data_IF_248761344682
#
_entry.id   IF_248761344682
#
_cell.length_a   1.000
_cell.length_b   1.000
_cell.length_c   1.000
_cell.angle_alpha   90.00
_cell.angle_beta   90.00
_cell.angle_gamma   90.00
#
_symmetry.space_group_name_H-M   'P 1'
#
loop_
_entity.id
_entity.type
_entity.pdbx_description
1 polymer ?
#
# COMPACT_ATOMS: atom_id res chain seq x y z
N UNK A 1 11.79 0.76 -11.05
CA UNK A 1 11.98 2.03 -10.71
C UNK A 1 11.28 2.11 -8.91
N UNK A 2 9.86 2.50 -9.21
CA UNK A 2 9.12 2.25 -8.15
C UNK A 2 9.12 0.92 -7.21
N UNK A 3 8.01 0.17 -7.72
CA UNK A 3 8.94 -1.33 -7.30
C UNK A 3 9.99 -1.90 -6.89
N UNK A 4 10.88 -1.21 -7.68
CA UNK A 4 12.48 -1.67 -7.19
C UNK A 4 13.01 -1.54 -5.99
N UNK A 5 12.26 0.72 -5.58
CA UNK A 5 12.51 0.57 -4.92
C UNK A 5 11.94 0.00 -3.12
N UNK A 6 10.69 -0.34 -3.56
CA UNK A 6 10.01 -1.05 -2.52
C UNK A 6 10.54 -2.45 -2.10
N UNK A 7 11.04 -3.19 -3.33
CA UNK A 7 11.36 -4.30 -2.78
C UNK A 7 12.91 -4.88 -2.38
N UNK A 8 13.70 -3.54 -2.52
CA UNK A 8 15.16 -3.14 -2.13
C UNK A 8 14.90 -2.64 -0.82
N UNK A 9 13.78 -2.40 -0.55
CA UNK A 9 13.70 -2.22 1.20
C UNK A 9 11.93 -2.50 1.79
N UNK A 10 11.73 -3.93 1.43
CA UNK A 10 10.03 -4.69 1.49
C UNK A 10 10.41 -4.84 2.77
N UNK A 11 10.97 -5.09 4.08
CA UNK A 11 10.41 -5.50 5.35
C UNK A 11 9.83 -3.68 5.99
N UNK A 12 10.50 -2.79 5.49
CA UNK A 12 10.12 -1.54 5.76
C UNK A 12 8.52 -1.13 5.05
N UNK A 13 8.92 -0.94 3.83
CA UNK A 13 7.26 -0.69 2.95
C UNK A 13 6.43 -2.11 3.75
N UNK A 14 6.27 -3.05 3.89
CA UNK A 14 5.46 -4.01 5.14
C UNK A 14 5.15 -3.83 6.11
N UNK A 15 5.89 -2.91 7.21
CA UNK A 15 5.91 -2.48 8.55
C UNK A 15 5.16 -1.09 7.91
N UNK A 16 5.01 -0.51 7.19
CA UNK A 16 3.95 0.94 6.92
C UNK A 16 2.38 0.14 6.88
N UNK A 17 2.02 -1.11 6.53
CA UNK A 17 0.93 -1.31 6.86
C UNK A 17 -0.07 -2.34 7.68
N UNK A 18 1.07 -2.31 8.85
CA UNK A 18 0.92 -2.91 10.22
C UNK A 18 1.28 -4.24 10.00
N UNK A 19 1.58 -4.74 10.90
CA UNK A 19 1.44 -6.18 11.04
C UNK A 19 0.10 -7.30 10.90
N UNK A 20 1.16 -8.31 10.45
CA UNK A 20 0.21 -9.11 9.86
C UNK A 20 0.22 -9.44 8.45
N UNK A 21 1.15 -8.64 7.65
CA UNK A 21 1.13 -8.49 6.18
C UNK A 21 2.51 -9.36 5.42
N UNK A 22 2.47 -10.67 4.66
CA UNK A 22 3.50 -11.39 4.42
C UNK A 22 3.28 -11.40 2.98
N UNK A 23 4.97 -10.87 2.03
CA UNK A 23 4.86 -10.90 0.78
C UNK A 23 4.61 -12.11 0.18
N UNK A 24 4.24 -12.42 -1.21
CA UNK A 24 4.40 -13.59 -1.57
C UNK A 24 5.07 -13.14 -3.14
N UNK A 25 4.58 -12.44 -3.75
CA UNK A 25 5.32 -12.26 -5.17
C UNK A 25 4.93 -10.69 -5.66
N UNK A 26 5.71 -10.29 -6.04
CA UNK A 26 6.02 -9.33 -7.22
C UNK A 26 5.71 -9.62 -8.49
N UNK A 27 5.25 -8.76 -8.96
CA UNK A 27 4.80 -9.23 -10.48
C UNK A 27 3.78 -10.42 -10.86
N UNK A 28 2.86 -10.47 -9.89
CA UNK A 28 2.27 -11.43 -10.05
C UNK A 28 1.33 -11.74 -11.18
N UNK A 29 1.51 -12.83 -12.16
CA UNK A 29 0.62 -12.73 -13.11
C UNK A 29 -0.66 -13.60 -12.92
N UNK A 30 -1.82 -12.89 -13.51
CA UNK A 30 -2.96 -13.40 -13.65
C UNK A 30 -3.48 -13.60 -15.63
N UNK A 31 -4.29 -14.62 -15.43
CA UNK A 31 -4.95 -14.17 -16.90
C UNK A 31 -6.49 -14.17 -16.76
N UNK A 32 -6.32 -12.87 -17.47
CA UNK A 32 -8.09 -12.25 -17.73
C UNK A 32 -8.00 -12.50 -19.57
N UNK A 33 -9.34 -13.51 -19.44
CA UNK A 33 -9.63 -13.91 -20.93
C UNK A 33 -7.88 -14.69 -21.75
N UNK A 34 -7.75 -14.31 -23.13
CA UNK A 34 -6.59 -14.64 -23.26
C UNK A 34 -5.27 -13.75 -22.92
N UNK A 35 -5.42 -12.59 -21.69
CA UNK A 35 -4.28 -12.22 -22.00
C UNK A 35 -3.93 -11.86 -20.15
N UNK A 36 -2.35 -12.01 -20.28
CA UNK A 36 -1.76 -11.98 -19.15
C UNK A 36 -1.41 -10.36 -18.56
N UNK A 37 -2.05 -10.75 -17.34
CA UNK A 37 -1.43 -9.19 -16.43
C UNK A 37 -0.95 -9.43 -15.53
N UNK A 38 -0.51 -8.39 -14.26
CA UNK A 38 0.45 -8.21 -13.64
C UNK A 38 0.11 -7.42 -12.47
N UNK A 39 -0.15 -8.33 -11.63
CA UNK A 39 -0.36 -7.01 -10.30
C UNK A 39 0.90 -6.89 -9.86
N UNK A 40 1.18 -5.64 -9.35
CA UNK A 40 2.16 -5.40 -9.22
C UNK A 40 3.43 -5.90 -7.93
N UNK A 41 2.03 -6.16 -6.58
CA UNK A 41 2.85 -7.15 -5.54
C UNK A 41 0.92 -8.00 -4.96
N UNK A 42 1.71 -8.98 -4.71
CA UNK A 42 0.85 -9.94 -3.98
C UNK A 42 1.03 -10.31 -2.77
N UNK A 43 0.28 -9.71 -1.61
CA UNK A 43 0.21 -9.94 -0.03
C UNK A 43 -0.79 -10.84 0.64
N UNK A 44 -0.13 -11.47 1.67
CA UNK A 44 -1.49 -12.27 2.55
C UNK A 44 -1.34 -11.33 3.73
N UNK A 45 -2.83 -11.00 4.51
CA UNK A 45 -2.78 -10.65 5.35
C UNK A 45 -3.47 -11.71 6.58
N UNK A 46 -2.40 -12.46 7.49
CA UNK A 46 -2.82 -13.26 8.66
C UNK A 46 -3.84 -12.57 9.69
N UNK A 47 -3.96 -11.86 9.81
CA UNK A 47 -4.86 -11.48 11.12
C UNK A 47 -6.34 -11.79 10.23
N UNK A 48 -6.65 -10.65 9.08
CA UNK A 48 -7.59 -10.27 8.25
C UNK A 48 -8.07 -11.79 7.30
N UNK A 49 -6.47 -13.11 7.59
CA UNK A 49 -6.98 -14.06 6.54
C UNK A 49 -7.74 -13.74 4.88
N UNK A 50 -6.95 -12.92 4.55
CA UNK A 50 -7.01 -12.75 3.07
C UNK A 50 -5.48 -12.33 2.32
N UNK A 51 -6.03 -12.37 0.80
CA UNK A 51 -5.08 -11.92 0.32
C UNK A 51 -5.36 -10.39 -0.08
N UNK A 52 -4.13 -9.59 0.10
CA UNK A 52 -4.07 -8.58 -0.10
C UNK A 52 -3.29 -7.66 -2.03
N UNK A 53 -3.88 -7.21 -2.82
CA UNK A 53 -4.15 -7.14 -4.27
C UNK A 53 -3.11 -5.29 -4.20
N UNK A 54 -1.88 -5.67 -4.20
CA UNK A 54 -1.22 -3.85 -4.40
C UNK A 54 -1.21 -3.42 -5.56
N UNK A 55 -1.54 -1.89 -5.77
CA UNK A 55 -0.96 -1.31 -7.12
C UNK A 55 -0.44 -0.05 -6.82
N UNK A 56 0.70 -0.31 -7.69
CA UNK A 56 1.28 1.25 -7.39
C UNK A 56 1.30 2.10 -8.63
N UNK A 57 0.95 3.15 -7.99
CA UNK A 57 1.28 4.43 -9.18
C UNK A 57 1.92 5.79 -8.82
N UNK A 58 2.37 6.09 -9.61
CA UNK A 58 3.69 7.42 -9.04
C UNK A 58 2.12 8.85 -9.50
N UNK A 59 1.26 8.59 -9.96
CA UNK A 59 0.50 9.69 -10.35
C UNK A 59 -0.25 9.91 -9.13
N UNK A 60 -1.58 10.75 -9.41
CA UNK A 60 -3.01 10.94 -9.07
C UNK A 60 -3.53 9.39 -9.34
N UNK A 61 -4.61 9.02 -8.32
CA UNK A 61 -5.60 7.85 -8.36
C UNK A 61 -6.70 8.54 -9.47
N UNK A 62 -6.77 7.49 -10.73
CA UNK A 62 -7.72 7.93 -11.62
C UNK A 62 -9.11 6.70 -11.89
N UNK A 63 -10.11 6.70 -12.37
CA UNK A 63 -11.37 5.93 -12.13
C UNK A 63 -10.98 4.93 -12.84
N UNK A 64 -9.79 4.55 -14.04
CA UNK A 64 -9.66 3.44 -14.42
C UNK A 64 -8.69 2.45 -13.18
N UNK A 65 -7.85 3.31 -12.53
CA UNK A 65 -7.16 2.01 -11.75
C UNK A 65 -8.08 1.38 -10.59
N UNK A 66 -9.68 1.76 -10.33
CA UNK A 66 -10.23 1.68 -9.28
C UNK A 66 -11.05 0.00 -9.67
N UNK A 67 -11.00 0.21 -10.94
CA UNK A 67 -11.46 -1.16 -12.13
C UNK A 67 -10.75 -1.91 -12.38
N UNK A 68 -9.41 -1.15 -12.01
CA UNK A 68 -8.25 -2.47 -12.53
C UNK A 68 -7.59 -3.21 -11.16
N UNK A 69 -8.36 -2.74 -10.49
CA UNK A 69 -7.75 -3.36 -8.84
C UNK A 69 -9.04 -3.99 -8.73
N UNK A 70 -10.15 -4.05 -8.68
CA UNK A 70 -11.23 -4.84 -8.41
C UNK A 70 -11.00 -5.49 -9.57
N UNK A 71 -10.73 -5.57 -10.54
CA UNK A 71 -11.07 -6.94 -11.45
C UNK A 71 -10.07 -7.77 -11.08
N UNK A 72 -8.90 -7.29 -10.49
CA UNK A 72 -7.32 -8.06 -10.17
C UNK A 72 -7.94 -8.85 -8.62
N UNK A 73 -8.98 -8.41 -8.00
CA UNK A 73 -9.31 -9.09 -6.44
C UNK A 73 -10.14 -10.16 -7.15
N UNK A 74 -11.22 -9.50 -8.01
CA UNK A 74 -12.39 -10.98 -7.93
C UNK A 74 -11.17 -11.77 -9.21
N UNK A 75 -9.97 -11.89 -9.43
CA UNK A 75 -9.53 -12.96 -10.05
C UNK A 75 -8.90 -13.56 -8.92
N UNK A 76 -8.53 -13.02 -8.11
CA UNK A 76 -7.51 -13.80 -6.71
C UNK A 76 -8.67 -14.83 -6.41
N UNK A 77 -9.32 -13.65 -6.25
CA UNK A 77 -11.01 -14.29 -4.89
C UNK A 77 -11.28 -15.93 -5.99
N UNK A 78 -11.39 -15.57 -7.38
CA UNK A 78 -12.36 -16.82 -8.13
C UNK A 78 -11.03 -18.08 -8.33
N UNK A 79 -10.18 -17.97 -8.62
CA UNK A 79 -8.98 -18.76 -8.79
C UNK A 79 -7.97 -19.03 -7.53
N UNK A 80 -7.45 -18.21 -6.74
CA UNK A 80 -6.57 -18.46 -5.53
C UNK A 80 -7.30 -18.41 -4.02
N UNK A 81 -8.52 -17.77 -3.30
CA UNK A 81 -8.85 -18.22 -2.78
C UNK A 81 -9.70 -19.48 -2.84
N UNK A 82 -8.93 -19.80 -1.15
CA UNK A 82 -9.81 -21.17 -0.64
C UNK A 82 -11.04 -20.51 0.47
N UNK A 83 -12.35 -21.67 0.29
CA UNK A 83 -13.20 -21.10 0.87
C UNK A 83 -13.15 -20.55 2.63
N UNK A 84 -12.47 -21.03 2.78
CA UNK A 84 -11.99 -20.09 4.68
C UNK A 84 -11.37 -19.17 4.92
N UNK A 85 -10.88 -18.70 3.73
CA UNK A 85 -10.50 -17.29 3.64
C UNK A 85 -11.51 -16.09 3.20
N UNK A 86 -11.02 -14.60 3.68
CA UNK A 86 -12.11 -13.56 3.66
C UNK A 86 -11.89 -13.33 2.29
N UNK A 87 -12.75 -12.37 1.70
CA UNK A 87 -12.55 -11.59 0.41
C UNK A 87 -10.74 -10.83 0.32
N UNK A 88 -10.59 -10.85 -1.13
CA UNK A 88 -9.26 -10.14 -1.37
C UNK A 88 -9.65 -8.38 -1.20
N UNK A 89 -8.93 -7.63 -0.48
CA UNK A 89 -8.72 -5.89 -0.46
C UNK A 89 -7.53 -6.24 -1.16
N UNK A 90 -7.94 -4.19 -1.87
CA UNK A 90 -7.36 -3.57 -2.45
C UNK A 90 -6.64 -2.72 -1.95
N UNK A 91 -5.08 -2.67 -2.64
CA UNK A 91 -4.50 -1.55 -1.79
C UNK A 91 -3.75 -0.66 -2.86
N UNK A 92 -4.26 0.82 -3.59
CA UNK A 92 -3.69 1.14 -3.94
C UNK A 92 -2.95 2.31 -3.55
N UNK A 93 -1.37 2.24 -3.97
CA UNK A 93 -0.01 2.81 -3.25
C UNK A 93 -0.29 3.96 -4.12
N UNK A 94 -0.09 5.09 -4.28
CA UNK A 94 -0.24 5.89 -5.06
C UNK A 94 0.72 7.64 -4.25
N UNK A 95 1.02 8.55 -5.19
CA UNK A 95 1.74 9.47 -4.79
C UNK A 95 0.94 10.58 -4.44
N UNK A 96 -0.39 10.78 -4.70
CA UNK A 96 -1.10 11.46 -4.51
C UNK A 96 -2.59 11.38 -5.03
N UNK A 97 -3.24 11.41 -3.56
CA UNK A 97 -4.77 10.63 -3.11
C UNK A 97 -5.86 11.72 -4.03
N UNK A 98 -6.93 10.94 -4.25
CA UNK A 98 -8.17 11.78 -4.81
C UNK A 98 -9.52 11.21 -3.80
N UNK A 99 -9.72 12.15 -2.73
CA UNK A 99 -10.70 12.18 -1.93
C UNK A 99 -11.71 12.25 -2.99
N UNK A 100 -12.07 13.09 -3.77
CA UNK A 100 -13.60 12.84 -4.61
C UNK A 100 -13.73 11.66 -5.08
N UNK A 101 -12.79 10.97 -5.84
CA UNK A 101 -12.63 9.43 -6.09
C UNK A 101 -13.58 8.87 -5.58
N UNK A 102 -12.65 8.73 -4.12
CA UNK A 102 -12.82 8.16 -3.09
C UNK A 102 -14.19 7.69 -2.32
N UNK A 103 -14.93 8.86 -2.50
CA UNK A 103 -16.49 9.12 -1.86
C UNK A 103 -17.78 8.27 -2.49
N UNK A 104 -16.73 8.11 -4.19
CA UNK A 104 -17.74 7.46 -5.16
C UNK A 104 -17.37 5.87 -5.44
N UNK A 105 -16.35 4.72 -4.44
CA UNK A 105 -15.93 3.91 -4.75
C UNK A 105 -17.18 3.06 -3.64
N UNK A 106 -18.05 2.57 -4.59
CA UNK A 106 -19.22 1.69 -3.72
C UNK A 106 -18.02 0.28 -3.03
N UNK A 107 -17.04 -0.45 -3.48
CA UNK A 107 -16.28 -1.16 -3.07
C UNK A 107 -15.48 -0.84 -1.22
N UNK A 108 -16.11 -1.37 -0.54
CA UNK A 108 -14.98 -1.02 0.75
C UNK A 108 -14.42 -1.40 0.80
N UNK A 109 -13.74 -2.51 0.22
CA UNK A 109 -12.72 -3.00 0.10
C UNK A 109 -11.04 -2.59 -0.46
N UNK A 110 -11.64 -2.12 -1.11
CA UNK A 110 -11.00 -1.41 -1.92
C UNK A 110 -10.20 0.32 -1.13
N UNK A 111 -8.41 0.69 -0.83
CA UNK A 111 -8.16 1.59 0.47
C UNK A 111 -7.33 2.27 -0.82
N UNK A 112 -6.91 3.43 -0.34
CA UNK A 112 -5.91 4.43 -0.69
C UNK A 112 -5.09 4.48 0.22
N UNK A 113 -3.65 4.48 -0.30
CA UNK A 113 -2.42 4.83 0.59
C UNK A 113 -1.58 6.17 -0.12
N UNK A 114 -1.43 7.10 0.36
CA UNK A 114 -0.38 8.39 0.12
C UNK A 114 0.70 7.75 0.17
N UNK A 115 2.15 7.81 -0.42
CA UNK A 115 3.22 7.94 -0.39
C UNK A 115 4.32 8.92 -0.40
N UNK A 116 5.11 8.87 0.41
CA UNK A 116 6.45 9.94 0.20
C UNK A 116 7.52 9.09 0.13
N UNK A 117 8.60 9.88 -0.81
CA UNK A 117 10.05 9.15 -1.08
C UNK A 117 11.23 9.98 0.37
N UNK A 118 11.30 9.46 1.30
CA UNK A 118 12.16 10.07 2.23
C UNK A 118 13.32 9.55 2.16
N UNK A 119 14.36 10.36 1.94
CA UNK A 119 15.78 10.46 2.26
C UNK A 119 16.12 9.86 3.41
N UNK A 120 16.71 8.84 3.89
CA UNK A 120 17.22 8.16 5.48
C UNK A 120 19.01 8.52 5.04
N UNK A 121 19.87 9.53 5.61
CA UNK A 121 20.94 9.58 5.68
C UNK A 121 21.52 8.19 6.62
N UNK A 122 21.56 7.40 6.48
CA UNK A 122 22.55 6.08 6.99
C UNK A 122 23.81 5.72 6.33
N UNK A 123 24.43 4.87 6.43
CA UNK A 123 25.55 4.55 5.89
C UNK A 123 26.01 4.15 4.63
N UNK A 124 24.27 3.85 4.18
CA UNK A 124 24.23 3.38 3.01
C UNK A 124 23.31 4.55 2.59
N UNK A 125 22.87 5.38 1.47
CA UNK A 125 21.65 6.16 1.59
C UNK A 125 20.72 5.46 0.66
N UNK A 126 19.61 5.37 1.24
CA UNK A 126 18.59 4.66 0.54
C UNK A 126 17.05 5.20 0.72
N UNK A 127 16.44 5.53 -0.36
CA UNK A 127 15.13 5.64 -0.27
C UNK A 127 14.35 5.01 0.58
N UNK A 128 13.76 5.88 1.03
CA UNK A 128 11.96 4.85 1.99
C UNK A 128 11.02 5.60 2.05
N UNK A 129 9.72 4.56 1.41
CA UNK A 129 8.46 4.77 1.18
C UNK A 129 8.24 4.96 2.51
N UNK A 130 7.10 6.21 2.64
CA UNK A 130 6.41 6.32 4.27
C UNK A 130 5.04 6.68 3.72
N UNK A 131 3.87 6.32 4.30
CA UNK A 131 2.67 6.48 4.24
C UNK A 131 2.00 7.44 4.77
N UNK A 132 1.73 8.75 4.32
CA UNK A 132 1.07 9.58 5.12
C UNK A 132 0.08 9.74 5.44
N UNK A 133 -0.13 8.99 6.98
CA UNK A 133 -1.43 8.90 7.92
C UNK A 133 -1.80 10.39 8.61
N UNK A 134 -3.17 10.20 8.32
CA UNK A 134 -3.93 11.72 8.80
C UNK A 134 -3.58 11.62 9.64
N UNK A 135 -3.32 13.29 10.29
CA UNK A 135 -2.71 13.76 11.55
C UNK A 135 -3.28 13.29 13.36
N UNK A 136 -4.19 12.28 13.16
CA UNK A 136 -5.05 12.36 14.65
C UNK A 136 -4.16 10.96 15.14
N UNK A 137 -3.72 10.29 14.33
CA UNK A 137 -2.91 8.75 15.34
C UNK A 137 -1.31 9.38 15.23
N UNK A 138 -0.65 10.42 14.96
CA UNK A 138 0.70 10.63 15.13
C UNK A 138 1.01 10.86 16.32
N UNK A 139 0.02 11.47 17.32
CA UNK A 139 -0.10 12.18 18.70
C UNK A 139 0.02 10.97 20.08
N UNK A 140 -0.10 9.87 19.50
CA UNK A 140 -0.44 8.43 20.11
C UNK A 140 1.21 7.56 20.33
N UNK A 141 2.26 8.14 19.13
CA UNK A 141 3.04 6.82 18.92
C UNK A 141 4.59 8.05 19.64
N UNK A 142 3.87 9.32 20.08
CA UNK A 142 5.17 10.04 20.50
C UNK A 142 5.31 9.45 21.74
N UNK A 143 4.36 9.25 22.40
CA UNK A 143 4.72 9.00 24.10
C UNK A 143 5.09 7.08 24.24
N UNK A 144 5.71 6.73 23.01
CA UNK A 144 5.45 5.47 23.18
C UNK A 144 7.34 4.90 22.75
N UNK A 145 7.80 6.25 22.70
CA UNK A 145 9.59 5.68 21.81
C UNK A 145 10.87 6.61 22.88
N UNK A 146 10.37 6.75 24.06
CA UNK A 146 11.30 6.79 24.64
C UNK A 146 12.72 6.47 24.58
N UNK A 147 13.92 7.32 23.91
CA UNK A 147 14.92 6.92 23.90
C UNK A 147 15.48 6.60 22.88
N UNK A 148 14.96 6.92 21.09
CA UNK A 148 15.84 6.99 20.12
C UNK A 148 15.86 8.22 19.81
N UNK A 149 16.80 9.17 19.69
CA UNK A 149 17.40 10.05 18.64
C UNK A 149 16.60 10.87 18.00
N UNK A 150 15.95 12.17 18.06
CA UNK A 150 15.88 13.71 17.43
C UNK A 150 16.16 13.74 15.89
N UNK A 151 15.87 12.14 14.83
CA UNK A 151 16.36 12.32 13.24
C UNK A 151 15.12 12.54 12.10
N UNK A 152 14.40 12.03 12.95
CA UNK A 152 13.47 11.58 12.11
C UNK A 152 11.82 11.62 12.14
N UNK A 153 11.94 13.17 12.34
CA UNK A 153 10.41 13.88 12.48
C UNK A 153 10.52 15.47 11.94
N UNK A 154 10.59 15.80 10.12
CA UNK A 154 10.31 16.81 9.85
C UNK A 154 9.05 16.71 8.77
N UNK A 155 8.25 16.29 9.35
CA UNK A 155 6.89 16.68 9.04
C UNK A 155 6.55 17.75 9.30
N UNK A 156 6.46 17.70 7.36
CA UNK A 156 5.93 19.23 7.07
C UNK A 156 4.43 19.33 6.90
N UNK A 157 4.24 19.82 7.85
CA UNK A 157 2.94 20.14 8.28
C UNK A 157 2.62 21.72 7.47
N UNK A 158 2.18 21.24 6.34
CA UNK A 158 1.40 22.32 5.87
C UNK A 158 0.03 22.19 5.75
N UNK A 159 -0.42 22.77 7.12
CA UNK A 159 -2.20 23.04 6.79
C UNK A 159 -2.29 23.76 5.89
N UNK A 160 -3.37 23.52 5.41
CA UNK A 160 -4.37 24.09 4.45
C UNK A 160 -5.59 24.24 5.20
N UNK A 161 -5.69 25.89 4.95
CA UNK A 161 -6.89 26.71 5.73
C UNK A 161 -8.43 25.63 5.03
#
# INVERSE_FOLDING_TARGET
>A
MLLETILDNLEEFLSEFGDGYSFIKSEYPIKIGDRYNYIDMLLYNIYDNCYAVIELKINEIKKEHIGQIETYMNVIDKNLKTINQNQTIGIIVCKKKNDYLFKYVTNKKIYEREYELVWKAKRNPCFFIVFNYSTKLLKLFSYFLGGFSKICLTINLKGGN
#
